data_IF_448171635746
#
_entry.id   IF_448171635746
#
_cell.length_a   1.000
_cell.length_b   1.000
_cell.length_c   1.000
_cell.angle_alpha   90.00
_cell.angle_beta   90.00
_cell.angle_gamma   90.00
#
_symmetry.space_group_name_H-M   'P 1'
#
loop_
_entity.id
_entity.type
_entity.pdbx_description
1 polymer ?
#
# COMPACT_ATOMS: atom_id res chain seq x y z
N UNK A 1 -4.22 12.31 -9.15
CA UNK A 1 -4.65 10.92 -9.52
C UNK A 1 -3.79 10.16 -8.35
N UNK A 2 -2.86 10.62 -7.87
CA UNK A 2 -2.01 9.55 -6.67
C UNK A 2 -2.63 10.33 -5.46
N UNK A 3 -3.26 11.27 -4.96
CA UNK A 3 -4.21 11.48 -3.81
C UNK A 3 -5.42 11.01 -4.22
N UNK A 4 -6.14 10.92 -5.15
CA UNK A 4 -7.46 10.11 -5.34
C UNK A 4 -7.18 8.98 -5.32
N UNK A 5 -6.28 7.83 -5.63
CA UNK A 5 -5.58 5.97 -4.97
C UNK A 5 -5.75 6.39 -3.92
N UNK A 6 -4.92 7.02 -2.76
CA UNK A 6 -4.69 7.08 -1.81
C UNK A 6 -6.06 7.11 -0.69
N UNK A 7 -6.76 7.94 -1.34
CA UNK A 7 -8.00 8.37 -0.67
C UNK A 7 -8.90 7.27 -1.13
N UNK A 8 -8.78 5.97 -1.79
CA UNK A 8 -9.43 4.81 -2.59
C UNK A 8 -8.93 3.92 -1.61
N UNK A 9 -7.69 3.99 -1.34
CA UNK A 9 -6.80 2.73 -0.27
C UNK A 9 -7.66 2.90 1.10
N UNK A 10 -7.75 4.10 1.66
CA UNK A 10 -8.53 4.48 2.62
C UNK A 10 -9.94 4.22 2.59
N UNK A 11 -10.53 4.43 2.13
CA UNK A 11 -12.07 3.98 1.71
C UNK A 11 -12.41 2.17 1.30
N UNK A 12 -11.23 1.86 1.16
CA UNK A 12 -10.98 0.51 1.00
C UNK A 12 -10.96 -0.04 2.50
N UNK A 13 -9.96 0.67 3.18
CA UNK A 13 -9.62 -0.02 4.44
C UNK A 13 -10.55 0.42 5.95
N UNK A 14 -11.75 1.60 5.29
CA UNK A 14 -12.96 2.31 6.40
C UNK A 14 -13.82 0.62 6.18
N UNK A 15 -13.92 0.43 4.90
CA UNK A 15 -15.26 -0.36 4.40
C UNK A 15 -15.31 -1.66 4.40
N UNK A 16 -13.63 -2.23 5.28
CA UNK A 16 -13.25 -3.83 5.30
C UNK A 16 -14.27 -3.96 7.24
N UNK A 17 -15.22 -4.96 6.55
CA UNK A 17 -15.82 -5.39 7.91
C UNK A 17 -14.83 -5.96 8.91
N UNK A 18 -13.97 -6.89 8.46
CA UNK A 18 -13.08 -8.05 9.21
C UNK A 18 -12.02 -7.40 9.80
N UNK A 19 -11.81 -6.29 9.38
CA UNK A 19 -10.67 -5.62 10.41
C UNK A 19 -11.02 -5.00 11.50
N UNK A 20 -10.32 -5.45 12.81
CA UNK A 20 -10.54 -5.17 14.14
C UNK A 20 -10.51 -3.54 13.98
N UNK A 21 -10.43 -2.41 14.79
CA UNK A 21 -10.68 -1.13 15.13
C UNK A 21 -8.79 -0.86 15.07
N UNK A 22 -8.48 -1.72 15.42
CA UNK A 22 -6.69 -1.25 16.03
C UNK A 22 -5.84 -1.69 14.73
N UNK A 23 -6.43 -2.96 13.74
CA UNK A 23 -6.19 -3.45 12.48
C UNK A 23 -6.20 -2.60 11.62
N UNK A 24 -7.10 -1.54 11.69
CA UNK A 24 -7.95 -0.80 11.17
C UNK A 24 -6.24 0.68 10.79
N UNK A 25 -6.49 1.17 12.31
CA UNK A 25 -6.29 2.02 12.87
C UNK A 25 -4.74 2.25 12.41
N UNK A 26 -4.29 0.95 12.09
CA UNK A 26 -2.72 0.78 11.80
C UNK A 26 -2.44 1.00 10.22
N UNK A 27 -3.45 0.56 9.69
CA UNK A 27 -3.95 0.37 8.16
C UNK A 27 -3.60 2.16 7.97
N UNK A 28 -4.62 2.88 8.22
CA UNK A 28 -4.56 4.03 7.83
C UNK A 28 -3.56 5.14 8.45
N UNK A 29 -3.29 4.62 9.42
CA UNK A 29 -1.55 5.34 9.58
C UNK A 29 -0.43 5.13 8.73
N UNK A 30 -0.12 3.79 8.31
CA UNK A 30 0.48 3.47 7.32
C UNK A 30 0.47 4.61 6.02
N UNK A 31 -0.75 4.31 5.54
CA UNK A 31 -1.53 4.88 4.35
C UNK A 31 -1.03 6.29 4.53
N UNK A 32 -1.47 6.98 5.42
CA UNK A 32 -1.11 8.60 5.86
C UNK A 32 0.22 8.51 5.63
N UNK A 33 1.22 7.70 6.25
CA UNK A 33 2.44 7.75 6.44
C UNK A 33 3.13 7.74 4.34
N UNK A 34 2.59 6.90 3.83
CA UNK A 34 2.61 6.34 2.54
C UNK A 34 2.90 7.32 1.56
N UNK A 35 1.52 8.43 1.71
CA UNK A 35 0.84 9.76 1.33
C UNK A 35 2.02 10.77 1.55
N UNK A 36 2.63 11.17 2.69
CA UNK A 36 3.88 11.93 2.96
C UNK A 36 4.84 11.42 1.94
N UNK A 37 5.79 10.29 2.25
CA UNK A 37 6.53 9.73 1.51
C UNK A 37 6.70 9.80 0.06
N UNK A 38 5.03 9.71 -0.70
CA UNK A 38 4.89 9.73 -1.85
C UNK A 38 5.35 11.41 -2.40
N UNK A 39 4.26 12.24 -2.08
CA UNK A 39 4.78 13.59 -1.67
C UNK A 39 5.73 13.96 -2.33
N UNK A 40 6.64 13.48 -1.01
CA UNK A 40 7.70 14.07 -1.33
C UNK A 40 8.92 13.66 -2.46
N UNK A 41 8.00 12.49 -3.21
CA UNK A 41 9.35 11.84 -4.23
C UNK A 41 8.43 12.42 -5.99
N UNK A 42 7.29 12.76 -5.35
CA UNK A 42 6.40 13.17 -7.06
C UNK A 42 7.19 14.54 -7.52
N UNK A 43 8.07 15.14 -6.71
CA UNK A 43 8.80 16.30 -7.08
C UNK A 43 9.62 15.95 -8.24
N UNK A 44 9.95 14.74 -7.44
CA UNK A 44 11.93 14.16 -8.47
C UNK A 44 11.53 13.13 -9.46
N UNK A 45 10.18 12.32 -9.32
CA UNK A 45 10.28 11.06 -10.26
C UNK A 45 8.79 10.33 -9.92
N UNK A 46 7.66 11.55 -10.58
CA UNK A 46 6.56 11.49 -11.23
C UNK A 46 5.56 9.49 -10.98
N UNK A 47 6.42 9.57 -12.27
CA UNK A 47 6.28 7.70 -12.66
C UNK A 47 6.11 6.98 -11.68
N UNK A 48 7.90 6.73 -11.19
CA UNK A 48 7.71 5.63 -10.44
C UNK A 48 6.50 5.97 -9.20
N UNK A 49 6.03 7.23 -8.52
CA UNK A 49 5.19 7.60 -7.79
C UNK A 49 4.28 7.23 -7.71
N UNK A 50 3.77 8.01 -9.21
CA UNK A 50 2.26 6.60 -9.37
C UNK A 50 1.74 5.24 -9.44
N UNK A 51 3.05 4.75 -9.90
CA UNK A 51 3.19 3.26 -9.86
C UNK A 51 3.14 2.61 -8.60
N UNK A 52 3.76 3.23 -7.90
CA UNK A 52 3.62 2.51 -6.20
C UNK A 52 2.18 3.29 -6.02
N UNK A 53 1.58 4.03 -6.05
CA UNK A 53 0.41 4.34 -5.21
C UNK A 53 -0.67 3.59 -6.58
N UNK A 54 -0.66 2.98 -7.30
CA UNK A 54 -1.39 2.09 -7.64
C UNK A 54 -1.41 0.49 -7.66
N UNK A 55 0.15 0.45 -7.52
CA UNK A 55 0.18 -1.07 -6.60
C UNK A 55 -0.60 -1.39 -5.05
N UNK A 56 0.29 -0.03 -4.31
CA UNK A 56 -0.13 -0.15 -3.39
C UNK A 56 -1.51 0.00 -2.98
N UNK A 57 -2.41 0.26 -3.97
CA UNK A 57 -3.92 0.39 -3.84
C UNK A 57 -4.49 -1.20 -4.57
N UNK A 58 -3.71 -1.97 -5.21
CA UNK A 58 -4.05 -2.96 -6.54
C UNK A 58 -3.77 -3.90 -4.79
N UNK A 59 -2.55 -4.09 -4.35
CA UNK A 59 -2.34 -4.78 -3.46
C UNK A 59 -2.83 -4.97 -1.82
N UNK A 60 -3.71 -3.71 -1.51
CA UNK A 60 -4.57 -3.36 -0.52
C UNK A 60 -6.46 -3.74 -0.91
N UNK A 61 -6.07 -3.75 -1.98
CA UNK A 61 -7.84 -4.28 -2.81
C UNK A 61 -7.71 -5.61 -2.94
N UNK A 62 -6.75 -6.67 -2.91
CA UNK A 62 -6.77 -7.76 -3.11
C UNK A 62 -6.73 -8.80 -1.87
N UNK A 63 -5.97 -8.06 -0.83
CA UNK A 63 -5.74 -7.47 0.07
C UNK A 63 -7.16 -7.85 0.92
N UNK A 64 -7.96 -6.67 0.93
CA UNK A 64 -9.27 -6.40 2.05
C UNK A 64 -10.33 -6.92 1.16
N UNK A 65 -10.30 -7.59 -0.45
CA UNK A 65 -11.63 -8.60 -0.58
C UNK A 65 -11.97 -9.65 0.18
N UNK A 66 -13.38 -9.07 0.45
CA UNK A 66 -14.27 -10.49 0.59
C UNK A 66 -14.18 -12.20 0.72
N UNK A 67 -14.01 -12.30 -0.69
CA UNK A 67 -12.81 -13.43 -0.99
C UNK A 67 -11.94 -13.17 -1.84
N UNK A 68 -10.60 -13.93 -0.70
CA UNK A 68 -9.28 -13.12 -1.06
C UNK A 68 -8.27 -14.69 -2.13
N UNK A 69 -8.09 -14.20 -2.72
CA UNK A 69 -7.64 -14.80 -4.13
C UNK A 69 -6.03 -14.94 -4.07
N UNK A 70 -5.48 -16.00 -3.60
CA UNK A 70 -3.73 -15.99 -3.41
C UNK A 70 -2.88 -15.88 -4.53
N UNK A 71 -3.70 -16.33 -5.24
CA UNK A 71 -2.67 -15.92 -6.62
C UNK A 71 -2.37 -14.47 -7.05
N UNK A 72 -3.88 -13.82 -6.72
CA UNK A 72 -3.94 -12.51 -7.52
C UNK A 72 -3.14 -11.71 -6.09
N UNK A 73 -3.20 -12.01 -4.80
CA UNK A 73 -2.47 -11.62 -3.91
C UNK A 73 -0.73 -11.40 -4.23
N UNK A 74 -0.64 -12.56 -4.31
CA UNK A 74 0.89 -12.90 -5.03
C UNK A 74 1.50 -11.80 -5.85
N UNK A 75 0.81 -12.11 -6.93
CA UNK A 75 0.93 -11.02 -8.25
C UNK A 75 1.22 -9.78 -7.74
N UNK A 76 -0.02 -8.77 -7.12
CA UNK A 76 0.07 -7.86 -6.59
C UNK A 76 1.38 -6.93 -5.44
N UNK A 77 1.48 -8.05 -4.85
CA UNK A 77 2.58 -8.00 -3.87
C UNK A 77 3.62 -7.90 -4.38
N UNK A 78 4.14 -8.98 -5.56
CA UNK A 78 5.56 -8.95 -6.29
C UNK A 78 5.27 -7.70 -7.14
N UNK A 79 4.72 -7.16 -8.21
CA UNK A 79 4.30 -6.12 -8.66
C UNK A 79 5.00 -4.53 -7.71
N UNK A 80 4.30 -4.46 -6.17
CA UNK A 80 4.65 -3.72 -5.47
C UNK A 80 6.38 -3.31 -4.98
N UNK A 81 6.53 -4.80 -4.56
CA UNK A 81 8.17 -5.46 -4.37
C UNK A 81 9.12 -4.58 -5.83
N UNK A 82 8.41 -4.81 -7.04
CA UNK A 82 9.77 -4.87 -7.74
C UNK A 82 9.50 -3.01 -8.38
N UNK A 83 8.05 -2.37 -7.82
CA UNK A 83 8.12 -0.98 -8.21
C UNK A 83 9.16 -0.31 -6.87
N UNK A 84 9.34 -1.01 -5.91
CA UNK A 84 9.90 -0.44 -4.77
C UNK A 84 11.35 -0.67 -4.27
N UNK A 85 12.13 -1.58 -5.41
CA UNK A 85 13.47 -2.45 -5.39
C UNK A 85 14.34 -1.26 -5.16
N UNK A 86 14.30 -0.18 -6.32
CA UNK A 86 15.05 0.84 -6.56
C UNK A 86 15.03 1.89 -5.23
N UNK A 87 13.69 2.20 -4.89
CA UNK A 87 13.43 3.00 -3.65
C UNK A 87 14.59 2.30 -2.24
N UNK A 88 15.19 1.20 -1.87
CA UNK A 88 15.73 0.69 -0.93
C UNK A 88 17.04 1.29 -0.92
N UNK A 89 17.68 2.14 -2.05
CA UNK A 89 18.81 2.65 -1.83
C UNK A 89 18.68 4.27 -1.63
N UNK A 90 17.47 4.43 -2.77
CA UNK A 90 17.42 6.20 -3.03
C UNK A 90 16.54 6.42 -1.76
N UNK A 91 15.01 6.00 -1.47
CA UNK A 91 13.88 6.38 -0.50
C UNK A 91 13.80 5.84 0.73
N UNK A 92 14.99 5.38 1.73
CA UNK A 92 14.68 3.83 2.36
C UNK A 92 13.66 4.29 2.99
N UNK A 93 12.99 5.67 3.43
CA UNK A 93 12.28 5.87 4.12
C UNK A 93 10.32 5.15 3.36
N UNK A 94 10.55 5.45 2.45
CA UNK A 94 9.47 4.89 1.93
C UNK A 94 8.89 3.70 1.58
N UNK A 95 10.47 2.73 1.20
CA UNK A 95 10.62 1.58 1.17
C UNK A 95 9.85 0.64 2.50
N UNK A 96 10.36 1.38 3.92
CA UNK A 96 9.85 0.36 4.88
C UNK A 96 8.55 1.05 5.21
N UNK A 97 8.01 2.06 4.83
CA UNK A 97 6.71 2.26 4.67
C UNK A 97 5.97 1.38 4.08
N UNK A 98 6.21 0.56 2.74
CA UNK A 98 5.76 -0.12 1.95
C UNK A 98 6.24 -1.75 2.53
N UNK A 99 6.82 -1.91 3.28
CA UNK A 99 7.42 -3.21 3.94
C UNK A 99 6.49 -3.39 5.17
N UNK A 100 6.02 -2.15 5.94
CA UNK A 100 5.12 -2.38 6.76
C UNK A 100 3.46 -2.75 6.55
N UNK A 101 3.38 -1.63 5.42
CA UNK A 101 2.14 -1.84 4.47
C UNK A 101 1.49 -3.34 4.50
N UNK A 102 3.03 -4.07 3.25
CA UNK A 102 2.52 -5.49 2.80
C UNK A 102 2.95 -6.19 4.51
N UNK A 103 3.79 -6.12 5.64
CA UNK A 103 3.58 -7.21 6.57
C UNK A 103 1.59 -7.01 7.16
N UNK A 104 1.43 -5.72 7.51
CA UNK A 104 0.38 -5.40 8.08
C UNK A 104 -0.72 -6.19 7.25
N UNK A 105 -0.70 -6.09 5.67
CA UNK A 105 -1.80 -6.82 5.16
C UNK A 105 -1.18 -8.09 5.43
N UNK A 106 -0.78 -9.11 5.23
CA UNK A 106 -0.06 -10.36 5.60
C UNK A 106 -0.80 -10.82 6.91
N UNK A 107 -1.01 -10.15 7.64
CA UNK A 107 -1.35 -10.41 9.46
C UNK A 107 -3.25 -10.15 8.95
N UNK A 108 -3.54 -10.04 8.29
CA UNK A 108 -4.79 -10.02 7.54
C UNK A 108 -5.39 -11.57 7.17
N UNK A 109 -4.65 -12.06 6.82
CA UNK A 109 -4.98 -13.61 6.14
C UNK A 109 -4.73 -14.57 6.81
N UNK A 110 -4.15 -14.49 8.37
CA UNK A 110 -3.54 -15.56 8.73
C UNK A 110 -4.23 -15.57 9.64
#
# INVERSE_FOLDING_TARGET
>A
MIQDTILKINALIEQADRLTSDQRRQLLDLIAQLQRDIQLIETVDHEQAQSVAVLAKLTSHEYLRAEQNPELIAMAEKGLALAIEDYEESHPKLYQTLQSLCIALRGLGV
#
